data_IF_419630659906
#
_entry.id   IF_419630659906
#
_cell.length_a   1.000
_cell.length_b   1.000
_cell.length_c   1.000
_cell.angle_alpha   90.00
_cell.angle_beta   90.00
_cell.angle_gamma   90.00
#
_symmetry.space_group_name_H-M   'P 1'
#
loop_
_entity.id
_entity.type
_entity.pdbx_description
1 polymer ?
#
# COMPACT_ATOMS: atom_id res chain seq x y z
N UNK A 1 -12.13 -47.95 -13.64
CA UNK A 1 -12.61 -47.30 -12.32
C UNK A 1 -11.39 -45.76 -12.34
N UNK A 2 -10.55 -46.07 -13.39
CA UNK A 2 -9.24 -45.22 -13.50
C UNK A 2 -9.13 -44.11 -14.00
N UNK A 3 -10.42 -43.52 -14.50
CA UNK A 3 -10.63 -42.38 -15.25
C UNK A 3 -11.28 -41.01 -14.43
N UNK A 4 -11.68 -41.00 -13.41
CA UNK A 4 -12.53 -40.04 -12.75
C UNK A 4 -11.62 -39.70 -11.78
N UNK A 5 -10.27 -40.56 -11.25
CA UNK A 5 -9.03 -39.74 -10.29
C UNK A 5 -8.52 -38.57 -10.39
N UNK A 6 -8.12 -39.07 -12.28
CA UNK A 6 -6.90 -38.21 -13.07
C UNK A 6 -7.89 -36.37 -13.15
N UNK A 7 -9.46 -36.67 -13.58
CA UNK A 7 -10.42 -35.45 -13.54
C UNK A 7 -9.96 -34.47 -12.40
N UNK A 8 -10.33 -35.22 -11.03
CA UNK A 8 -10.07 -34.42 -10.03
C UNK A 8 -9.07 -33.47 -9.73
N UNK A 9 -8.10 -34.61 -10.46
CA UNK A 9 -6.22 -33.86 -9.78
C UNK A 9 -6.34 -32.56 -10.75
N UNK A 10 -7.12 -32.27 -12.02
CA UNK A 10 -6.66 -31.66 -12.81
C UNK A 10 -7.61 -30.19 -12.58
N UNK A 11 -8.55 -30.79 -11.81
CA UNK A 11 -9.58 -29.18 -11.37
C UNK A 11 -8.81 -28.79 -9.84
N UNK A 12 -8.21 -29.69 -9.17
CA UNK A 12 -8.12 -29.30 -8.04
C UNK A 12 -6.36 -28.49 -8.22
N UNK A 13 -5.89 -28.66 -9.06
CA UNK A 13 -4.62 -28.35 -9.39
C UNK A 13 -4.89 -26.40 -10.38
N UNK A 14 -5.53 -26.92 -11.14
CA UNK A 14 -6.58 -25.76 -11.78
C UNK A 14 -7.14 -24.45 -10.83
N UNK A 15 -7.41 -24.68 -9.78
CA UNK A 15 -8.38 -24.13 -8.34
C UNK A 15 -7.08 -23.65 -7.92
N UNK A 16 -5.96 -24.22 -7.77
CA UNK A 16 -4.50 -23.96 -6.80
C UNK A 16 -3.61 -22.62 -7.62
N UNK A 17 -4.00 -22.79 -8.60
CA UNK A 17 -3.05 -21.76 -9.73
C UNK A 17 -3.68 -20.20 -9.70
N UNK A 18 -4.99 -19.93 -8.85
CA UNK A 18 -5.90 -18.87 -9.12
C UNK A 18 -5.72 -17.92 -7.83
N UNK A 19 -5.04 -18.64 -6.56
CA UNK A 19 -4.41 -18.33 -5.34
C UNK A 19 -3.30 -17.22 -5.36
N UNK A 20 -2.00 -17.41 -6.52
CA UNK A 20 -1.30 -16.62 -6.64
C UNK A 20 -1.63 -15.15 -6.97
N UNK A 21 -2.51 -14.34 -5.98
CA UNK A 21 -2.47 -12.69 -6.22
C UNK A 21 -2.00 -11.90 -6.28
N UNK A 22 -0.78 -12.12 -6.98
CA UNK A 22 0.21 -11.35 -6.94
C UNK A 22 0.21 -9.87 -8.22
N UNK A 23 0.76 -8.92 -7.86
CA UNK A 23 0.48 -7.60 -8.64
C UNK A 23 0.43 -8.29 -9.84
N UNK A 24 -0.26 -7.78 -10.74
CA UNK A 24 -0.22 -7.90 -12.32
C UNK A 24 1.30 -7.37 -12.58
N UNK A 25 2.12 -8.45 -13.60
CA UNK A 25 3.61 -8.23 -13.99
C UNK A 25 3.65 -6.49 -14.54
N UNK A 26 2.35 -6.04 -15.53
CA UNK A 26 2.94 -4.52 -15.89
C UNK A 26 3.14 -3.41 -14.51
N UNK A 27 2.02 -4.33 -13.29
CA UNK A 27 2.51 -3.42 -12.10
C UNK A 27 3.35 -3.05 -11.31
N UNK A 28 4.28 -4.26 -11.50
CA UNK A 28 5.43 -4.47 -10.81
C UNK A 28 6.27 -3.77 -11.55
N UNK A 29 6.19 -4.14 -13.28
CA UNK A 29 7.52 -3.32 -13.70
C UNK A 29 7.31 -1.79 -13.87
N UNK A 30 5.83 -1.32 -13.57
CA UNK A 30 5.69 0.08 -13.52
C UNK A 30 6.25 0.54 -11.90
N UNK A 31 5.91 -0.22 -10.93
CA UNK A 31 6.44 0.25 -9.85
C UNK A 31 8.30 -0.08 -9.52
N UNK A 32 8.84 -1.05 -10.23
CA UNK A 32 10.37 -0.88 -10.20
C UNK A 32 10.88 0.19 -10.82
N UNK A 33 10.26 1.30 -11.96
CA UNK A 33 10.60 2.66 -12.89
C UNK A 33 10.41 3.18 -12.04
N UNK A 34 9.34 3.63 -10.97
CA UNK A 34 9.34 4.07 -9.77
C UNK A 34 10.04 4.62 -8.24
N UNK A 35 10.49 3.68 -8.24
CA UNK A 35 11.27 3.50 -7.05
C UNK A 35 12.91 3.49 -7.06
N UNK A 36 13.50 3.87 -5.77
CA UNK A 36 14.79 3.84 -5.79
C UNK A 36 14.98 2.32 -5.23
N UNK A 37 15.84 1.31 -5.61
CA UNK A 37 16.15 0.10 -5.55
C UNK A 37 16.85 -0.52 -4.16
N UNK A 38 17.43 0.79 -3.27
CA UNK A 38 18.02 1.29 -1.87
C UNK A 38 17.05 1.71 -1.23
N UNK A 39 15.73 2.09 -1.55
CA UNK A 39 15.14 2.71 -0.71
C UNK A 39 14.37 1.19 0.36
N UNK A 40 13.99 1.01 1.72
CA UNK A 40 13.44 -0.01 2.12
C UNK A 40 12.01 -0.07 1.68
N UNK A 41 11.39 -1.20 1.00
CA UNK A 41 10.00 -1.17 1.20
C UNK A 41 9.04 -2.72 1.91
N UNK A 42 8.17 -2.42 2.32
CA UNK A 42 7.60 -3.50 3.19
C UNK A 42 6.15 -3.84 1.89
N UNK A 43 5.82 -5.17 2.05
CA UNK A 43 4.84 -5.36 1.05
C UNK A 43 3.72 -5.87 1.83
N UNK A 44 2.16 -5.51 1.08
CA UNK A 44 1.09 -5.55 2.22
C UNK A 44 1.00 -6.70 2.74
N UNK A 45 1.35 -8.32 2.40
CA UNK A 45 1.30 -9.37 3.19
C UNK A 45 2.54 -9.51 4.32
N UNK A 46 3.33 -9.09 4.09
CA UNK A 46 4.43 -8.88 5.45
C UNK A 46 4.02 -7.96 6.58
N UNK A 47 3.20 -7.14 6.20
CA UNK A 47 2.21 -6.71 7.37
C UNK A 47 1.80 -7.47 8.54
N UNK A 48 1.72 -7.59 9.85
CA UNK A 48 0.84 -8.60 10.63
C UNK A 48 0.10 -7.97 11.18
N UNK A 49 0.69 -6.46 11.47
CA UNK A 49 0.05 -5.75 12.44
C UNK A 49 0.28 -4.37 12.01
N UNK A 50 -0.78 -3.79 11.72
CA UNK A 50 -0.19 -2.18 11.99
C UNK A 50 0.34 -1.46 12.94
N UNK A 51 -0.46 -1.97 14.01
CA UNK A 51 0.05 -1.06 15.91
C UNK A 51 1.27 -1.11 15.86
N UNK A 52 2.12 -2.03 15.36
CA UNK A 52 3.78 -2.14 15.12
C UNK A 52 4.51 -0.90 14.51
N UNK A 53 3.65 -0.04 13.55
CA UNK A 53 4.58 0.77 12.74
C UNK A 53 3.73 2.48 13.23
N UNK A 54 3.98 3.00 12.86
CA UNK A 54 3.75 4.76 13.41
C UNK A 54 3.46 4.90 11.59
N UNK A 55 2.43 4.67 10.97
CA UNK A 55 1.97 4.98 9.42
C UNK A 55 1.45 6.24 9.74
N UNK A 56 1.88 6.65 8.34
CA UNK A 56 2.00 7.77 7.42
C UNK A 56 1.18 7.67 6.17
N UNK A 57 0.38 8.30 6.16
CA UNK A 57 -0.25 9.00 5.12
C UNK A 57 0.14 10.23 4.05
N UNK A 58 1.08 9.90 2.85
CA UNK A 58 1.50 11.01 2.10
C UNK A 58 0.80 11.88 1.29
N UNK A 59 -0.41 10.94 0.82
CA UNK A 59 -1.70 11.74 -0.22
C UNK A 59 -1.89 13.02 -0.14
N UNK A 60 -2.45 13.43 -0.68
CA UNK A 60 -3.42 14.86 -0.53
C UNK A 60 -4.44 14.68 0.32
N UNK A 61 -4.91 15.90 0.87
CA UNK A 61 -5.81 15.77 1.94
C UNK A 61 -7.36 15.19 1.67
N UNK A 62 -7.65 15.24 0.15
CA UNK A 62 -9.18 14.92 -0.74
C UNK A 62 -8.62 12.87 -0.74
N UNK A 63 -7.73 12.73 -0.84
CA UNK A 63 -7.51 11.18 -0.94
C UNK A 63 -7.62 10.31 0.83
N UNK A 64 -6.98 10.88 1.54
CA UNK A 64 -6.47 10.57 2.61
C UNK A 64 -8.35 10.82 3.27
N UNK A 65 -9.19 11.73 2.57
CA UNK A 65 -10.69 11.88 3.27
C UNK A 65 -11.41 10.79 2.45
N UNK A 66 -11.33 10.04 1.88
CA UNK A 66 -12.22 9.20 1.00
C UNK A 66 -11.61 7.81 1.46
N UNK A 67 -10.24 7.58 1.94
CA UNK A 67 -10.06 6.20 2.39
C UNK A 67 -8.95 6.70 3.10
N UNK A 68 -8.53 5.83 4.07
CA UNK A 68 -7.07 5.89 4.36
C UNK A 68 -6.98 4.19 5.49
N UNK A 69 -5.41 3.98 5.40
CA UNK A 69 -5.16 2.70 6.42
C UNK A 69 -5.81 3.34 7.85
N UNK A 70 -6.00 1.81 8.14
CA UNK A 70 -6.01 2.25 10.20
C UNK A 70 -4.77 2.43 10.75
N UNK A 71 -5.36 3.99 11.52
CA UNK A 71 -4.28 4.63 11.91
C UNK A 71 -3.46 5.59 11.80
N UNK A 72 -3.32 5.86 10.38
CA UNK A 72 -2.93 6.70 9.41
C UNK A 72 -2.75 7.43 10.13
N UNK A 73 -1.38 8.01 9.86
CA UNK A 73 -1.70 9.96 10.31
C UNK A 73 -1.27 10.86 8.50
N UNK A 74 -2.12 11.40 8.74
CA UNK A 74 -2.19 12.74 7.31
C UNK A 74 -0.96 13.34 7.50
N UNK A 75 0.21 13.30 6.71
CA UNK A 75 0.77 14.17 6.35
C UNK A 75 1.05 14.94 5.18
N UNK A 76 0.46 14.99 4.18
CA UNK A 76 0.34 15.64 2.64
C UNK A 76 2.11 14.98 2.40
N UNK A 77 2.22 15.27 0.62
CA UNK A 77 3.45 15.86 0.27
C UNK A 77 3.74 17.11 -0.50
N UNK A 78 2.80 17.57 -0.96
CA UNK A 78 3.21 18.96 -1.19
C UNK A 78 2.93 20.31 -0.07
N UNK A 79 2.27 19.77 0.79
CA UNK A 79 2.17 20.48 2.38
C UNK A 79 3.39 19.95 3.84
N UNK A 80 4.31 18.77 3.00
CA UNK A 80 4.74 17.76 4.52
C UNK A 80 5.46 19.04 4.87
N UNK A 81 5.85 18.85 6.20
CA UNK A 81 6.32 19.66 7.25
C UNK A 81 6.98 18.59 7.58
N UNK A 82 8.66 18.49 8.67
CA UNK A 82 8.68 18.21 9.86
C UNK A 82 8.12 18.30 10.91
N UNK A 83 7.61 19.38 11.28
CA UNK A 83 6.38 19.16 11.92
C UNK A 83 5.17 18.60 12.54
N UNK A 84 4.64 18.24 11.04
CA UNK A 84 3.69 17.39 11.06
C UNK A 84 4.36 15.51 11.90
N UNK A 85 5.61 15.64 12.04
CA UNK A 85 5.85 14.41 12.81
C UNK A 85 6.95 14.42 13.63
N UNK A 86 6.89 15.68 14.11
CA UNK A 86 7.99 16.26 15.65
C UNK A 86 7.40 15.07 16.68
N UNK A 87 6.28 14.84 16.96
CA UNK A 87 5.63 14.08 18.40
C UNK A 87 6.64 12.37 18.34
N UNK A 88 6.85 11.98 16.81
CA UNK A 88 6.81 10.53 16.28
C UNK A 88 8.38 9.88 16.80
N UNK A 89 8.22 8.88 17.59
CA UNK A 89 10.09 8.72 18.41
C UNK A 89 10.46 7.80 16.45
N UNK A 90 11.64 8.53 16.63
CA UNK A 90 12.68 8.06 15.83
C UNK A 90 13.06 6.71 15.54
N UNK A 91 12.81 6.11 16.63
CA UNK A 91 13.43 4.46 16.93
C UNK A 91 12.51 3.98 16.44
N UNK A 92 11.08 3.87 16.69
CA UNK A 92 10.03 3.10 16.11
C UNK A 92 10.19 3.00 14.54
N UNK A 93 9.74 1.78 14.27
CA UNK A 93 9.42 1.91 12.94
C UNK A 93 8.49 2.86 12.37
N UNK A 94 8.63 3.29 11.20
CA UNK A 94 7.62 4.34 10.43
C UNK A 94 7.24 3.57 9.10
N UNK A 95 5.95 3.16 8.75
CA UNK A 95 5.48 2.84 7.49
C UNK A 95 5.01 3.90 6.60
N UNK A 96 5.39 4.63 5.55
CA UNK A 96 4.70 5.53 5.08
C UNK A 96 4.38 5.01 3.49
N UNK A 97 2.96 5.92 3.27
CA UNK A 97 2.51 5.12 1.64
C UNK A 97 1.79 6.68 1.28
N UNK A 98 1.92 6.32 -0.14
CA UNK A 98 0.50 7.11 -1.07
C UNK A 98 -0.22 6.40 -1.47
N UNK A 99 -0.72 6.92 -2.53
CA UNK A 99 -1.44 5.84 -3.71
C UNK A 99 -0.52 4.76 -4.26
N UNK A 100 1.15 4.58 -4.95
CA UNK A 100 1.54 3.61 -5.61
C UNK A 100 3.16 3.56 -4.84
N UNK A 101 3.14 4.47 -4.10
CA UNK A 101 4.93 4.22 -3.37
C UNK A 101 5.68 5.86 -3.93
N UNK A 102 5.22 6.68 -5.05
CA UNK A 102 6.63 7.31 -4.90
C UNK A 102 6.48 8.44 -4.24
N UNK A 103 5.45 9.25 -3.95
CA UNK A 103 5.59 10.21 -3.35
C UNK A 103 6.19 10.32 -2.07
N UNK A 104 5.67 8.98 -1.52
CA UNK A 104 6.12 8.81 0.03
C UNK A 104 7.49 8.03 0.48
N UNK A 105 8.31 7.36 -0.84
CA UNK A 105 9.30 7.60 -0.54
C UNK A 105 10.04 8.69 -0.81
N UNK A 106 9.97 9.66 -0.92
CA UNK A 106 10.68 11.06 -1.22
C UNK A 106 10.52 11.70 0.08
N UNK A 107 9.18 11.66 0.98
CA UNK A 107 8.99 12.34 2.20
C UNK A 107 9.94 10.58 3.19
N UNK A 108 9.60 9.94 2.81
CA UNK A 108 10.67 8.38 3.60
C UNK A 108 11.94 8.88 3.63
N UNK A 109 12.67 9.40 2.48
CA UNK A 109 13.95 9.69 2.45
C UNK A 109 13.95 10.81 3.11
N UNK A 110 13.64 11.70 2.97
CA UNK A 110 13.57 13.25 3.93
C UNK A 110 13.88 12.70 5.57
N UNK A 111 12.62 12.05 6.06
CA UNK A 111 12.53 11.25 7.46
C UNK A 111 14.52 10.62 7.84
N UNK A 112 14.70 10.01 6.61
CA UNK A 112 15.88 8.78 7.12
C UNK A 112 16.66 10.15 7.21
N UNK A 113 16.98 11.44 6.78
CA UNK A 113 18.36 12.45 6.89
C UNK A 113 17.73 13.25 8.41
N UNK A 114 16.23 12.89 8.41
CA UNK A 114 16.02 13.40 9.97
C UNK A 114 16.41 12.95 10.86
N UNK A 115 17.05 11.43 10.62
CA UNK A 115 17.42 10.41 11.74
C UNK A 115 16.31 9.36 12.18
N UNK A 116 15.03 9.37 11.17
CA UNK A 116 14.46 8.33 11.72
C UNK A 116 15.13 6.66 11.14
N UNK A 117 15.17 5.88 12.14
CA UNK A 117 16.07 5.01 11.99
C UNK A 117 15.40 3.80 11.09
N UNK A 118 14.13 3.41 11.02
CA UNK A 118 12.82 2.66 10.41
C UNK A 118 12.44 2.85 9.55
N UNK A 119 12.67 3.19 8.24
CA UNK A 119 11.45 3.97 7.44
C UNK A 119 11.30 3.11 6.11
N UNK A 120 9.91 2.64 6.05
CA UNK A 120 9.85 1.66 5.10
C UNK A 120 8.53 2.25 4.00
N UNK A 121 8.83 2.31 3.06
CA UNK A 121 7.66 2.98 2.18
C UNK A 121 6.74 1.57 1.64
N UNK A 122 5.47 1.65 1.74
CA UNK A 122 4.35 0.54 1.56
C UNK A 122 4.53 0.07 -0.20
N UNK A 123 5.16 -0.71 -0.68
CA UNK A 123 5.09 -1.47 -1.84
C UNK A 123 3.80 -1.25 -2.42
N UNK A 124 3.50 -0.68 -3.62
CA UNK A 124 2.52 -0.55 -4.41
C UNK A 124 1.35 0.66 -3.73
N UNK A 125 1.98 0.68 -2.30
CA UNK A 125 0.62 2.00 -1.73
C UNK A 125 -0.55 1.69 -1.45
N UNK A 126 -1.12 2.43 -1.28
CA UNK A 126 -2.93 1.89 -0.92
C UNK A 126 -3.58 1.57 -1.89
N UNK A 127 -2.97 1.19 -3.39
CA UNK A 127 -3.78 0.58 -4.54
C UNK A 127 -3.34 -1.02 -4.29
N UNK A 128 -2.04 -1.36 -3.68
CA UNK A 128 -1.32 -3.03 -3.72
C UNK A 128 -2.47 -3.09 -2.15
N UNK A 129 -2.68 -2.56 -1.01
CA UNK A 129 -3.35 -3.39 -0.10
C UNK A 129 -4.30 -3.52 -0.35
N UNK A 130 -5.04 -2.53 -1.04
CA UNK A 130 -6.77 -2.87 -0.92
C UNK A 130 -6.78 -4.07 -2.70
N UNK A 131 -5.72 -3.97 -3.35
CA UNK A 131 -5.72 -5.31 -4.01
C UNK A 131 -5.56 -6.62 -3.81
N UNK A 132 -4.78 -6.58 -2.12
CA UNK A 132 -4.62 -8.15 -1.17
C UNK A 132 -6.02 -7.85 -0.29
N UNK A 133 -7.07 -7.63 -0.16
CA UNK A 133 -7.88 -7.14 0.04
C UNK A 133 -8.34 -7.19 1.33
N UNK A 134 -6.69 -5.96 1.86
CA UNK A 134 -6.74 -5.30 3.00
C UNK A 134 -7.89 -4.34 3.41
N UNK A 135 -8.41 -3.82 4.51
CA UNK A 135 -9.14 -2.54 4.95
C UNK A 135 -9.18 -1.44 4.39
N UNK A 136 -9.48 -0.64 3.89
CA UNK A 136 -9.72 0.74 4.43
C UNK A 136 -10.66 1.35 4.83
N UNK A 137 -10.38 2.94 5.81
CA UNK A 137 -11.09 3.39 6.58
C UNK A 137 -11.50 4.60 5.70
N UNK A 138 -12.93 5.19 6.33
CA UNK A 138 -12.82 6.90 6.25
C UNK A 138 -14.28 7.09 7.42
N UNK A 139 -13.72 8.32 8.53
CA UNK A 139 -14.43 8.16 9.30
C UNK A 139 -14.30 7.25 10.28
N UNK A 140 -13.57 6.49 10.57
CA UNK A 140 -13.51 5.47 11.60
C UNK A 140 -13.90 4.69 11.32
N UNK A 141 -14.91 4.05 9.81
CA UNK A 141 -15.27 2.71 9.34
C UNK A 141 -14.91 2.25 8.62
N UNK A 142 -14.91 0.99 7.86
CA UNK A 142 -14.68 0.11 7.07
C UNK A 142 -15.14 1.07 5.53
N UNK A 143 -14.67 1.37 4.80
CA UNK A 143 -14.91 1.58 3.65
C UNK A 143 -14.63 0.76 2.04
N UNK A 144 -15.70 1.03 0.97
CA UNK A 144 -14.94 -0.32 -0.36
C UNK A 144 -14.24 1.30 -1.39
N UNK A 145 -14.45 2.07 -1.06
CA UNK A 145 -13.92 3.62 -1.43
C UNK A 145 -12.15 4.08 -1.54
N UNK A 146 -12.17 4.25 -2.64
CA UNK A 146 -10.31 4.32 -2.60
C UNK A 146 -10.20 5.70 -3.89
N UNK A 147 -9.57 6.42 -3.35
CA UNK A 147 -9.22 7.44 -4.55
C UNK A 147 -7.48 6.68 -4.82
N UNK A 148 -8.09 7.18 -6.32
CA UNK A 148 -6.39 6.71 -7.09
C UNK A 148 -6.21 7.81 -8.16
N UNK A 149 -6.09 8.66 -7.35
CA UNK A 149 -5.22 10.02 -7.60
C UNK A 149 -5.78 9.88 -9.10
N UNK A 150 -5.98 9.58 -10.10
CA UNK A 150 -6.76 10.37 -11.15
C UNK A 150 -7.33 9.18 -12.24
N UNK A 151 -8.04 9.16 -12.94
CA UNK A 151 -8.49 7.92 -13.98
C UNK A 151 -7.57 7.58 -14.49
N UNK A 152 -6.48 7.82 -15.12
CA UNK A 152 -5.73 7.29 -15.60
C UNK A 152 -5.04 5.88 -14.66
N UNK A 153 -5.05 6.72 -13.68
CA UNK A 153 -3.96 5.48 -12.39
C UNK A 153 -5.08 4.00 -12.10
N UNK A 154 -6.33 4.34 -11.96
CA UNK A 154 -7.57 3.31 -11.69
C UNK A 154 -7.42 2.51 -12.35
N UNK A 155 -6.45 2.20 -13.18
CA UNK A 155 -6.10 1.01 -13.88
C UNK A 155 -5.37 -0.37 -13.12
N UNK A 156 -4.96 0.63 -12.04
CA UNK A 156 -4.09 -0.39 -10.96
C UNK A 156 -5.12 -0.94 -9.66
N UNK A 157 -5.83 -0.69 -9.41
CA UNK A 157 -7.03 -1.00 -8.90
C UNK A 157 -7.95 -1.67 -9.01
N UNK A 158 -7.71 -2.96 -8.35
CA UNK A 158 -8.54 -4.53 -9.02
C UNK A 158 -9.97 -4.82 -8.09
N UNK A 159 -9.62 -3.99 -6.66
CA UNK A 159 -10.57 -4.23 -5.68
C UNK A 159 -10.98 -2.90 -5.45
N UNK A 160 -12.59 -2.53 -4.76
CA UNK A 160 -12.93 -1.70 -4.23
C UNK A 160 -13.72 -0.58 -5.30
N UNK A 161 -13.76 0.33 -4.90
CA UNK A 161 -14.38 1.66 -5.46
C UNK A 161 -13.77 2.56 -5.70
N UNK A 162 -13.89 3.23 -7.01
CA UNK A 162 -12.41 3.90 -7.71
C UNK A 162 -13.41 5.57 -7.60
N UNK A 163 -12.52 6.56 -6.90
CA UNK A 163 -12.81 7.74 -6.65
C UNK A 163 -11.32 8.62 -7.10
N UNK A 164 -11.97 9.40 -7.86
CA UNK A 164 -10.91 10.57 -8.63
C UNK A 164 -11.28 12.04 -8.22
#
# INVERSE_FOLDING_TARGET
MTRFRLSFLLYFLVLGLQYAAGQSLPYQTLLKGLYDSNFPVVKPEQITDLKSYQVLDAREKGEFQVSHLQTAKWVGHDTFSMKSVAELDKNKPVLIYCTVGARSEEIGKTLQKAGFKKVFNLYGGILHWVNEGRPVFANGKPTLQVHTYSKPWSIWLTKGEKVY
#
